data_IF_364198043329
#
_entry.id   IF_364198043329
#
_cell.length_a   1.000
_cell.length_b   1.000
_cell.length_c   1.000
_cell.angle_alpha   90.00
_cell.angle_beta   90.00
_cell.angle_gamma   90.00
#
_symmetry.space_group_name_H-M   'P 1'
#
loop_
_entity.id
_entity.type
_entity.pdbx_description
1 polymer ?
#
# COMPACT_ATOMS: atom_id res chain seq x y z
N UNK A 1 -11.32 -10.81 -15.25
CA UNK A 1 -11.80 -12.69 -14.54
C UNK A 1 -10.43 -13.50 -14.51
N UNK A 2 -9.44 -14.11 -15.05
CA UNK A 2 -8.56 -14.68 -15.15
C UNK A 2 -6.82 -14.90 -14.05
N UNK A 3 -6.90 -13.19 -14.16
CA UNK A 3 -6.10 -12.64 -13.07
C UNK A 3 -5.84 -12.50 -11.19
N UNK A 4 -7.38 -12.21 -11.36
CA UNK A 4 -7.81 -12.31 -9.37
C UNK A 4 -7.96 -14.12 -9.38
N UNK A 5 -8.29 -14.45 -10.28
CA UNK A 5 -8.50 -16.43 -9.64
C UNK A 5 -7.51 -16.73 -9.67
N UNK A 6 -6.41 -16.75 -10.10
CA UNK A 6 -4.98 -16.89 -10.11
C UNK A 6 -4.64 -16.62 -8.92
N UNK A 7 -4.87 -15.37 -8.44
CA UNK A 7 -4.24 -14.83 -7.27
C UNK A 7 -4.81 -15.78 -5.99
N UNK A 8 -5.90 -15.79 -6.10
CA UNK A 8 -6.81 -16.33 -4.98
C UNK A 8 -6.47 -17.98 -5.21
N UNK A 9 -6.35 -18.48 -5.85
CA UNK A 9 -6.07 -19.88 -6.21
C UNK A 9 -4.50 -20.02 -5.53
N UNK A 10 -3.47 -19.37 -5.94
CA UNK A 10 -1.93 -19.52 -5.76
C UNK A 10 -2.03 -19.33 -3.85
N UNK A 11 -3.03 -18.67 -3.60
CA UNK A 11 -3.00 -18.13 -1.88
C UNK A 11 -3.47 -19.25 -1.35
N UNK A 12 -5.00 -19.78 -2.02
CA UNK A 12 -5.64 -21.33 -1.21
C UNK A 12 -4.17 -22.04 -1.23
N UNK A 13 -3.74 -22.11 -2.33
CA UNK A 13 -2.24 -23.26 -2.41
C UNK A 13 -1.52 -23.06 -1.42
N UNK A 14 -1.24 -21.79 -1.33
CA UNK A 14 -0.17 -21.87 0.06
C UNK A 14 -0.43 -21.97 0.94
N UNK A 15 -2.20 -21.54 1.73
CA UNK A 15 -2.25 -22.17 2.88
C UNK A 15 -2.88 -23.02 3.10
N UNK A 16 -3.20 -24.08 1.94
CA UNK A 16 -3.21 -25.49 1.53
C UNK A 16 -1.91 -25.68 2.47
N UNK A 17 -1.03 -25.90 1.74
CA UNK A 17 0.43 -26.15 1.89
C UNK A 17 1.18 -25.96 3.31
N UNK A 18 1.13 -24.68 3.83
CA UNK A 18 1.83 -23.99 5.16
C UNK A 18 0.57 -24.61 6.20
N UNK A 19 -0.42 -24.93 6.05
CA UNK A 19 -1.41 -24.85 7.22
C UNK A 19 -1.94 -26.81 7.08
N UNK A 20 -0.92 -27.23 5.84
CA UNK A 20 -1.62 -28.89 5.89
C UNK A 20 -2.96 -29.28 5.57
N UNK A 21 -3.68 -28.42 5.06
CA UNK A 21 -5.05 -27.99 5.14
C UNK A 21 -5.92 -30.12 4.56
N UNK A 22 -6.66 -30.26 4.68
CA UNK A 22 -7.37 -31.13 3.94
C UNK A 22 -8.22 -30.81 3.05
N UNK A 23 -8.76 -31.90 2.48
CA UNK A 23 -9.52 -31.50 0.92
C UNK A 23 -10.98 -30.80 0.95
N UNK A 24 -11.38 -31.26 2.58
CA UNK A 24 -13.04 -30.78 2.91
C UNK A 24 -12.27 -29.19 3.22
N UNK A 25 -11.23 -29.04 3.98
CA UNK A 25 -11.26 -27.56 4.25
C UNK A 25 -10.46 -26.34 2.94
N UNK A 26 -9.68 -27.41 2.31
CA UNK A 26 -9.24 -26.93 0.62
C UNK A 26 -10.93 -26.20 0.47
N UNK A 27 -11.80 -27.22 0.48
CA UNK A 27 -12.85 -27.06 -0.90
C UNK A 27 -13.63 -25.71 0.02
N UNK A 28 -13.49 -25.71 1.39
CA UNK A 28 -14.67 -24.56 2.15
C UNK A 28 -13.88 -23.38 1.37
N UNK A 29 -12.43 -23.49 1.93
CA UNK A 29 -11.78 -21.45 1.14
C UNK A 29 -11.71 -21.67 -0.02
N UNK A 30 -12.01 -22.66 -0.76
CA UNK A 30 -12.72 -22.24 -2.37
C UNK A 30 -13.48 -21.30 -2.59
N UNK A 31 -14.71 -22.24 -1.96
CA UNK A 31 -15.77 -21.69 -2.33
C UNK A 31 -16.12 -20.58 -1.56
N UNK A 32 -15.77 -19.83 -0.22
CA UNK A 32 -15.22 -18.46 -0.17
C UNK A 32 -15.18 -17.45 -0.93
N UNK A 33 -13.64 -17.65 -1.57
CA UNK A 33 -13.06 -16.70 -2.29
C UNK A 33 -13.79 -17.23 -3.68
N UNK A 34 -14.49 -18.44 -4.59
CA UNK A 34 -15.42 -17.87 -5.47
C UNK A 34 -16.66 -17.18 -5.12
N UNK A 35 -16.97 -17.07 -3.60
CA UNK A 35 -18.96 -16.39 -3.37
C UNK A 35 -17.65 -14.75 -3.16
N UNK A 36 -16.48 -14.62 -3.20
CA UNK A 36 -15.53 -13.23 -2.97
C UNK A 36 -15.70 -12.67 -4.20
N UNK A 37 -14.99 -13.67 -5.07
CA UNK A 37 -15.01 -13.41 -6.57
C UNK A 37 -16.27 -13.18 -6.85
N UNK A 38 -17.49 -13.86 -7.02
CA UNK A 38 -18.96 -13.77 -7.26
C UNK A 38 -19.46 -12.26 -7.26
N UNK A 39 -19.16 -11.80 -5.79
CA UNK A 39 -19.19 -10.29 -6.03
C UNK A 39 -18.86 -9.00 -6.73
N UNK A 40 -17.43 -9.51 -6.80
CA UNK A 40 -16.67 -8.61 -7.55
C UNK A 40 -16.94 -8.73 -9.16
N UNK A 41 -17.86 -7.34 -9.45
CA UNK A 41 -18.28 -6.91 -10.65
C UNK A 41 -16.92 -6.17 -11.62
N UNK A 42 -16.26 -6.62 -12.65
CA UNK A 42 -15.45 -5.92 -13.12
C UNK A 42 -15.93 -5.23 -13.92
N UNK A 43 -17.06 -4.86 -14.30
CA UNK A 43 -17.43 -4.00 -15.29
C UNK A 43 -17.43 -2.54 -14.66
N UNK A 44 -18.29 -2.82 -13.57
CA UNK A 44 -18.36 -1.70 -12.57
C UNK A 44 -16.96 -0.93 -11.71
N UNK A 45 -15.59 -1.97 -12.35
CA UNK A 45 -13.98 -1.17 -12.01
C UNK A 45 -14.18 -0.33 -12.95
N UNK A 46 -14.78 -0.03 -13.92
CA UNK A 46 -14.68 1.05 -15.21
C UNK A 46 -15.09 2.86 -14.50
N UNK A 47 -16.34 1.93 -13.97
CA UNK A 47 -17.17 3.38 -13.06
C UNK A 47 -17.44 3.98 -11.62
N UNK A 48 -16.06 2.91 -10.95
CA UNK A 48 -16.04 2.95 -9.66
C UNK A 48 -15.66 4.68 -9.03
N UNK A 49 -16.56 4.73 -8.34
CA UNK A 49 -16.43 6.11 -7.00
C UNK A 49 -15.24 5.30 -6.11
N UNK A 50 -14.76 6.26 -5.75
CA UNK A 50 -13.88 6.07 -4.84
C UNK A 50 -14.22 5.31 -3.40
N UNK A 51 -15.29 5.96 -2.89
CA UNK A 51 -16.34 5.74 -1.68
C UNK A 51 -17.58 4.66 -2.25
N UNK A 52 -17.93 3.95 -2.78
CA UNK A 52 -18.56 3.19 -3.22
C UNK A 52 -18.80 2.21 -2.13
N UNK A 53 -19.87 1.15 -1.83
CA UNK A 53 -19.94 -0.14 -1.51
C UNK A 53 -19.38 -0.63 -2.11
N UNK A 54 -19.19 -1.06 -3.04
CA UNK A 54 -18.61 -1.82 -3.89
C UNK A 54 -16.95 -1.97 -3.92
N UNK A 55 -16.73 -1.35 -3.51
CA UNK A 55 -15.16 -0.65 -3.19
C UNK A 55 -14.67 -1.52 -2.10
N UNK A 56 -15.61 -0.92 -0.76
CA UNK A 56 -15.23 -1.57 0.52
C UNK A 56 -15.70 -3.28 0.43
N UNK A 57 -16.48 -3.80 -0.54
CA UNK A 57 -16.38 -5.10 0.06
C UNK A 57 -15.25 -5.70 -1.00
N UNK A 58 -14.70 -5.30 -2.20
CA UNK A 58 -14.15 -5.72 -2.95
C UNK A 58 -12.62 -5.18 -2.64
N UNK A 59 -12.38 -4.29 -1.53
CA UNK A 59 -11.33 -4.11 -0.51
C UNK A 59 -11.26 -5.06 0.69
N UNK A 60 -12.22 -5.30 1.27
CA UNK A 60 -12.36 -6.57 2.30
C UNK A 60 -12.39 -7.90 2.03
N UNK A 61 -12.54 -8.38 0.41
CA UNK A 61 -12.01 -9.44 -0.31
C UNK A 61 -10.88 -9.57 -0.38
N UNK A 62 -10.20 -8.45 -0.98
CA UNK A 62 -8.80 -8.65 -1.15
C UNK A 62 -7.93 -8.66 -0.03
N UNK A 63 -8.44 -8.28 1.43
CA UNK A 63 -7.71 -8.15 2.85
C UNK A 63 -8.21 -9.55 3.19
N UNK A 64 -8.87 -10.18 2.99
CA UNK A 64 -9.22 -11.83 3.49
C UNK A 64 -10.50 -11.52 4.70
N UNK A 65 -10.79 -10.10 4.61
CA UNK A 65 -12.01 -9.78 5.95
C UNK A 65 -12.56 -10.86 6.06
N UNK A 66 -13.07 -11.47 6.92
CA UNK A 66 -13.73 -12.55 7.95
C UNK A 66 -13.56 -13.83 6.92
N UNK A 67 -12.21 -13.95 6.36
CA UNK A 67 -11.52 -15.28 6.02
C UNK A 67 -11.78 -15.94 7.22
N UNK A 68 -11.08 -15.84 8.34
CA UNK A 68 -10.64 -16.28 9.81
C UNK A 68 -11.69 -16.65 10.10
N UNK A 69 -13.45 -16.05 10.41
CA UNK A 69 -14.30 -16.44 11.18
C UNK A 69 -14.99 -17.38 9.81
N UNK A 70 -15.29 -17.12 8.74
CA UNK A 70 -15.62 -18.29 7.84
C UNK A 70 -14.67 -19.44 7.93
N UNK A 71 -13.79 -19.53 8.78
CA UNK A 71 -12.63 -21.00 8.65
C UNK A 71 -12.87 -21.52 9.85
N UNK A 72 -13.64 -20.68 11.05
CA UNK A 72 -13.28 -21.15 12.31
C UNK A 72 -13.95 -22.38 12.45
N UNK A 73 -15.40 -22.47 11.66
CA UNK A 73 -15.78 -23.89 11.64
C UNK A 73 -15.33 -25.06 11.14
N UNK A 74 -14.50 -24.69 10.43
CA UNK A 74 -13.56 -25.94 9.27
C UNK A 74 -12.23 -26.00 9.82
N UNK A 75 -11.39 -25.53 10.86
CA UNK A 75 -10.12 -25.31 11.01
C UNK A 75 -10.18 -25.63 12.55
N UNK A 76 -8.87 -26.97 12.90
CA UNK A 76 -8.33 -26.64 14.02
C UNK A 76 -7.80 -25.54 15.07
N UNK A 77 -7.81 -25.61 16.04
CA UNK A 77 -7.14 -24.40 16.99
C UNK A 77 -6.08 -23.89 16.25
N UNK A 78 -5.34 -25.28 15.93
CA UNK A 78 -3.67 -24.95 15.75
C UNK A 78 -3.65 -24.30 14.16
N UNK A 79 -4.60 -24.99 13.03
CA UNK A 79 -4.62 -24.23 11.89
C UNK A 79 -5.13 -22.95 11.75
N UNK A 80 -6.09 -22.96 13.04
CA UNK A 80 -6.73 -21.20 12.78
C UNK A 80 -5.47 -20.38 13.38
N UNK A 81 -4.64 -20.79 14.55
CA UNK A 81 -3.47 -20.10 15.40
C UNK A 81 -2.49 -19.98 13.96
N UNK A 82 -2.33 -20.94 13.53
CA UNK A 82 -1.25 -21.10 11.73
C UNK A 82 -1.49 -20.11 11.07
N UNK A 83 -3.06 -19.94 10.77
CA UNK A 83 -3.44 -18.58 9.36
C UNK A 83 -3.35 -17.39 10.58
N UNK A 84 -3.48 -16.90 11.74
CA UNK A 84 -2.94 -16.14 12.12
C UNK A 84 -1.65 -15.41 11.85
N UNK A 85 -1.11 -16.11 12.23
CA UNK A 85 0.44 -16.01 12.26
C UNK A 85 1.31 -15.70 10.99
N UNK A 86 0.41 -16.69 9.92
CA UNK A 86 0.80 -16.38 8.34
C UNK A 86 0.56 -15.11 8.22
N UNK A 87 -0.59 -14.40 8.25
CA UNK A 87 -1.08 -13.16 8.27
C UNK A 87 0.01 -11.85 8.62
N UNK A 88 -0.28 -12.16 9.82
CA UNK A 88 1.16 -11.45 10.60
C UNK A 88 2.70 -11.51 9.74
N UNK A 89 2.97 -12.63 9.84
CA UNK A 89 4.35 -12.68 8.96
C UNK A 89 4.25 -12.09 7.03
N UNK A 90 2.90 -12.15 7.06
CA UNK A 90 2.98 -11.59 5.52
C UNK A 90 3.00 -9.95 5.57
N UNK A 91 1.96 -9.60 6.82
CA UNK A 91 2.14 -8.25 7.56
C UNK A 91 3.93 -7.71 6.94
N UNK A 92 4.69 -8.09 8.03
CA UNK A 92 5.94 -7.71 8.93
C UNK A 92 6.70 -7.93 7.64
N UNK A 93 6.81 -9.04 6.42
CA UNK A 93 7.44 -8.80 5.80
C UNK A 93 6.96 -8.08 4.62
N UNK A 94 5.83 -7.35 4.54
CA UNK A 94 5.49 -6.02 3.60
C UNK A 94 6.15 -4.90 4.28
N UNK A 95 6.12 -4.46 5.71
CA UNK A 95 7.00 -3.20 6.50
C UNK A 95 8.11 -3.52 5.90
N UNK A 96 8.95 -4.73 6.27
CA UNK A 96 10.62 -4.73 6.39
C UNK A 96 10.78 -4.61 4.66
N UNK A 97 10.37 -5.46 3.61
CA UNK A 97 10.74 -4.60 2.25
C UNK A 97 9.92 -3.42 1.90
N UNK A 98 9.07 -2.95 2.69
CA UNK A 98 8.68 -1.30 2.08
C UNK A 98 10.04 -0.59 2.79
N UNK A 99 10.73 -0.74 4.29
CA UNK A 99 11.79 0.01 4.80
C UNK A 99 12.96 -0.14 4.15
N UNK A 100 13.44 -1.63 4.38
CA UNK A 100 14.65 -2.13 3.20
C UNK A 100 14.32 -0.91 2.06
N UNK A 101 13.97 -1.32 1.18
CA UNK A 101 13.94 -0.35 -0.04
C UNK A 101 13.73 1.15 -0.15
N UNK A 102 13.27 1.52 0.66
CA UNK A 102 13.43 3.39 1.52
C UNK A 102 14.93 3.25 1.73
N UNK A 103 14.89 2.60 2.88
CA UNK A 103 16.54 2.82 3.52
C UNK A 103 17.82 2.77 2.35
N UNK A 104 17.38 1.83 1.27
CA UNK A 104 18.16 1.24 0.15
C UNK A 104 18.39 2.61 -1.06
N UNK A 105 16.94 3.64 -0.80
CA UNK A 105 16.94 4.34 -1.85
C UNK A 105 17.94 6.12 -0.92
N UNK A 106 17.83 5.86 0.13
CA UNK A 106 18.48 6.86 1.23
C UNK A 106 19.90 7.15 1.23
N UNK A 107 20.63 5.70 1.10
CA UNK A 107 22.09 4.94 0.77
C UNK A 107 22.11 5.61 -0.54
N UNK A 108 22.07 5.67 -1.54
CA UNK A 108 22.04 5.72 -3.07
C UNK A 108 22.53 7.15 -2.94
N UNK A 109 21.63 8.25 -1.95
CA UNK A 109 22.67 9.60 -2.24
C UNK A 109 23.70 10.29 -0.57
N UNK A 110 23.20 9.18 0.35
CA UNK A 110 23.76 10.06 1.41
C UNK A 110 24.31 8.57 2.10
N UNK A 111 25.78 9.13 2.76
CA UNK A 111 26.75 8.42 3.22
C UNK A 111 26.09 8.34 5.17
N UNK A 112 25.51 6.84 5.28
CA UNK A 112 24.95 7.33 6.43
C UNK A 112 25.98 6.74 7.42
N UNK A 113 26.38 6.40 8.92
CA UNK A 113 26.96 5.71 9.63
C UNK A 113 26.27 4.33 9.98
N UNK A 114 26.40 3.49 10.91
CA UNK A 114 25.54 2.33 10.83
C UNK A 114 24.43 2.89 12.40
N UNK A 115 25.04 3.37 13.20
CA UNK A 115 24.12 4.13 13.63
C UNK A 115 23.10 4.95 13.09
N UNK A 116 23.04 5.57 12.24
CA UNK A 116 22.20 6.26 11.47
C UNK A 116 21.13 5.11 10.57
N UNK A 117 21.97 4.07 10.05
CA UNK A 117 21.45 3.30 9.25
C UNK A 117 20.24 2.80 10.40
N UNK A 118 20.47 2.16 11.23
CA UNK A 118 19.41 1.66 12.10
C UNK A 118 18.19 2.47 12.56
N UNK A 119 18.68 3.55 12.71
CA UNK A 119 17.43 4.65 13.04
C UNK A 119 16.57 4.91 11.97
N UNK A 120 17.26 5.38 10.81
CA UNK A 120 16.67 5.45 9.63
C UNK A 120 15.43 4.00 9.60
N UNK A 121 15.94 2.78 9.62
CA UNK A 121 15.50 1.69 9.40
C UNK A 121 13.82 1.85 10.43
N UNK A 122 13.98 1.85 11.61
CA UNK A 122 13.20 1.65 12.26
C UNK A 122 11.88 2.67 12.07
N UNK A 123 12.51 4.34 11.87
CA UNK A 123 11.33 5.70 11.13
C UNK A 123 11.11 4.48 10.01
N UNK A 124 11.50 4.31 9.13
CA UNK A 124 11.16 3.89 7.64
C UNK A 124 9.94 2.44 7.67
N UNK A 125 10.87 1.69 9.07
CA UNK A 125 9.45 0.63 9.19
C UNK A 125 8.15 1.35 9.66
N UNK A 126 8.22 1.94 10.92
CA UNK A 126 7.18 2.35 11.45
C UNK A 126 6.32 3.07 10.34
N UNK A 127 6.93 4.14 9.60
CA UNK A 127 6.33 4.70 8.24
C UNK A 127 5.20 3.49 7.40
N UNK A 128 6.40 2.80 6.90
CA UNK A 128 5.73 1.99 6.11
C UNK A 128 4.55 1.19 6.82
N UNK A 129 4.50 0.99 8.15
CA UNK A 129 3.28 0.50 8.87
C UNK A 129 2.14 1.19 8.91
N UNK A 130 2.66 2.42 9.51
CA UNK A 130 1.56 3.31 9.32
C UNK A 130 0.93 4.08 7.79
N UNK A 131 1.65 3.74 6.89
CA UNK A 131 0.95 3.33 5.48
C UNK A 131 0.24 2.03 5.33
N UNK A 132 0.68 0.94 5.44
CA UNK A 132 -0.42 0.00 5.37
C UNK A 132 -1.63 0.06 6.27
N UNK A 133 -1.14 0.27 7.33
CA UNK A 133 -2.68 0.96 8.55
C UNK A 133 -3.71 1.45 8.04
N UNK A 134 -3.23 3.26 6.94
CA UNK A 134 -3.86 4.23 7.29
C UNK A 134 -4.23 3.65 5.27
N UNK A 135 -4.17 2.52 4.85
CA UNK A 135 -4.44 2.20 2.92
C UNK A 135 -5.63 2.55 2.97
N UNK A 136 -6.16 3.83 2.26
CA UNK A 136 -7.74 3.49 1.46
C UNK A 136 -7.95 2.00 0.83
N UNK A 137 -9.57 1.54 0.13
CA UNK A 137 -9.95 0.67 0.14
C UNK A 137 -9.58 1.01 -1.57
N UNK A 138 -9.63 2.15 -1.58
CA UNK A 138 -9.45 2.50 -3.50
C UNK A 138 -8.08 1.97 -3.92
N UNK A 139 -6.67 2.19 -2.73
CA UNK A 139 -5.54 2.24 -3.35
C UNK A 139 -5.38 0.74 -3.35
N UNK A 140 -5.69 -0.05 -2.32
CA UNK A 140 -5.64 -1.49 -2.14
C UNK A 140 -6.29 -2.48 -3.25
N UNK A 141 -7.25 -1.72 -4.01
CA UNK A 141 -8.11 -2.74 -4.66
C UNK A 141 -7.18 -2.02 -6.48
N UNK A 142 -6.91 -0.41 -6.76
CA UNK A 142 -6.10 0.35 -7.51
C UNK A 142 -5.01 -1.26 -7.42
N UNK A 143 -4.20 -0.73 -6.59
CA UNK A 143 -2.48 -2.04 -6.68
C UNK A 143 -3.44 -3.88 -7.14
N UNK A 144 -4.09 -4.07 -6.34
CA UNK A 144 -4.46 -5.64 -6.80
C UNK A 144 -4.74 -5.36 -8.30
N UNK A 145 -5.70 -4.97 -8.72
CA UNK A 145 -6.21 -4.88 -10.14
C UNK A 145 -5.06 -4.88 -11.11
N UNK A 146 -4.21 -3.59 -10.75
CA UNK A 146 -2.76 -3.66 -11.58
C UNK A 146 -1.66 -5.13 -11.71
N UNK A 147 -1.66 -5.68 -10.58
CA UNK A 147 -1.28 -6.81 -10.33
C UNK A 147 -1.32 -8.17 -10.71
N UNK A 148 -2.83 -8.01 -11.24
CA UNK A 148 -3.96 -9.19 -11.51
C UNK A 148 -3.69 -8.97 -13.38
N UNK A 149 -3.45 -7.61 -13.90
CA UNK A 149 -3.00 -7.30 -15.31
C UNK A 149 -1.74 -8.02 -15.33
N UNK A 150 -0.76 -8.13 -14.41
CA UNK A 150 0.60 -8.38 -14.84
C UNK A 150 1.25 -6.98 -14.31
N UNK A 151 0.73 -6.00 -14.54
CA UNK A 151 1.35 -4.68 -13.77
C UNK A 151 2.31 -4.35 -12.79
N UNK A 152 3.68 -4.96 -12.96
CA UNK A 152 4.79 -4.63 -11.47
C UNK A 152 5.20 -3.58 -11.74
N UNK A 153 4.56 -2.65 -11.40
CA UNK A 153 5.20 -0.85 -11.06
C UNK A 153 5.38 -1.19 -9.32
N UNK A 154 6.49 -0.24 -9.24
CA UNK A 154 7.52 -0.25 -8.02
C UNK A 154 5.77 1.20 -7.45
N UNK A 155 5.20 0.50 -5.87
CA UNK A 155 4.53 1.32 -5.99
C UNK A 155 4.60 1.94 -4.39
N UNK A 156 5.89 1.57 -4.03
CA UNK A 156 5.85 2.24 -2.53
C UNK A 156 5.97 3.76 -2.17
N UNK A 157 6.38 4.05 -3.38
CA UNK A 157 6.06 6.28 -3.40
C UNK A 157 4.84 6.19 -4.06
N UNK A 158 4.22 5.55 -4.51
CA UNK A 158 2.54 6.10 -5.12
C UNK A 158 1.43 6.56 -4.49
N UNK A 159 0.81 6.94 -4.07
CA UNK A 159 -0.38 6.99 -3.39
C UNK A 159 -1.60 6.60 -4.67
N UNK A 160 -1.79 5.74 -5.11
CA UNK A 160 -2.48 5.47 -5.90
C UNK A 160 -3.80 5.98 -6.11
N UNK A 161 -4.47 6.15 -4.94
CA UNK A 161 -5.97 6.76 -4.71
C UNK A 161 -6.49 8.12 -5.88
N UNK A 162 -5.18 9.35 -5.39
CA UNK A 162 -5.05 9.77 -6.34
C UNK A 162 -4.52 10.32 -7.61
N UNK A 163 -4.01 9.33 -8.17
CA UNK A 163 -4.17 8.38 -10.17
C UNK A 163 -5.82 8.37 -10.54
N UNK A 164 -6.38 7.64 -9.17
CA UNK A 164 -7.99 7.30 -9.97
C UNK A 164 -8.80 8.70 -9.44
N UNK A 165 -8.71 9.59 -8.78
CA UNK A 165 -9.08 10.98 -8.19
C UNK A 165 -8.46 11.87 -9.84
N UNK A 166 -7.63 12.06 -10.60
CA UNK A 166 -6.97 12.14 -11.44
C UNK A 166 -7.68 11.79 -12.90
N UNK A 167 -8.00 10.52 -13.00
CA UNK A 167 -8.56 9.82 -13.91
C UNK A 167 -9.90 10.44 -14.60
N UNK A 168 -10.01 10.75 -16.10
CA UNK A 168 -11.01 11.79 -16.46
C UNK A 168 -12.31 10.81 -16.53
N UNK A 169 -12.40 9.76 -15.75
CA UNK A 169 -13.46 9.39 -15.80
C UNK A 169 -14.37 9.68 -14.41
N UNK A 170 -13.41 10.06 -13.16
CA UNK A 170 -14.21 10.35 -12.01
C UNK A 170 -13.59 12.13 -11.80
N UNK A 171 -12.98 12.67 -12.54
CA UNK A 171 -13.34 13.97 -12.71
C UNK A 171 -14.64 14.66 -13.19
N UNK A 172 -15.79 13.98 -12.42
CA UNK A 172 -17.25 14.74 -12.68
C UNK A 172 -16.74 16.33 -11.76
N UNK A 173 -16.74 16.62 -12.77
CA UNK A 173 -16.33 18.33 -12.61
C UNK A 173 -15.06 19.20 -12.21
N UNK A 174 -14.01 18.34 -13.22
CA UNK A 174 -12.85 19.82 -13.44
C UNK A 174 -12.74 20.32 -15.24
N UNK A 175 -13.96 21.32 -15.08
CA UNK A 175 -13.93 22.10 -16.15
C UNK A 175 -11.89 22.88 -15.47
N UNK A 176 -10.89 22.22 -15.33
CA UNK A 176 -10.08 23.01 -14.57
C UNK A 176 -9.00 23.16 -15.66
N UNK A 177 -8.65 24.42 -16.04
CA UNK A 177 -7.38 24.25 -16.70
C UNK A 177 -5.91 23.66 -16.16
N UNK A 178 -5.72 23.21 -17.83
CA UNK A 178 -4.23 22.68 -17.33
C UNK A 178 -3.24 23.37 -16.52
N UNK A 179 -3.37 24.59 -16.28
CA UNK A 179 -2.05 24.96 -15.05
C UNK A 179 -2.54 24.95 -14.10
N UNK A 180 -3.64 24.81 -13.60
CA UNK A 180 -4.20 24.52 -12.64
C UNK A 180 -4.08 23.25 -11.89
N UNK A 181 -4.22 22.47 -12.74
CA UNK A 181 -3.70 20.89 -12.39
C UNK A 181 -2.21 21.21 -12.21
N UNK A 182 -1.41 21.51 -13.08
CA UNK A 182 -0.14 21.49 -12.79
C UNK A 182 0.60 22.05 -11.56
N UNK A 183 -0.32 23.01 -11.38
CA UNK A 183 0.13 23.75 -9.95
C UNK A 183 -0.34 22.78 -8.57
N UNK A 184 -1.47 22.32 -8.95
CA UNK A 184 -1.84 21.19 -7.71
C UNK A 184 -1.03 19.63 -7.98
N UNK A 185 -0.33 19.77 -8.97
CA UNK A 185 0.37 18.05 -9.06
C UNK A 185 1.77 18.49 -8.22
N UNK A 186 2.33 19.90 -8.49
CA UNK A 186 3.60 20.29 -7.98
C UNK A 186 3.93 20.82 -6.47
N UNK A 187 2.66 21.27 -6.11
CA UNK A 187 2.12 21.20 -4.70
C UNK A 187 2.35 20.18 -3.63
N UNK A 188 1.34 19.36 -4.47
CA UNK A 188 1.30 18.00 -3.93
C UNK A 188 2.67 17.17 -3.48
N UNK A 189 3.21 17.18 -4.86
CA UNK A 189 5.07 16.30 -4.81
C UNK A 189 5.47 16.96 -3.62
N UNK A 190 5.18 18.58 -3.44
CA UNK A 190 6.64 19.24 -2.37
C UNK A 190 6.14 19.27 -1.08
N UNK A 191 4.70 18.69 -0.88
CA UNK A 191 4.33 18.33 0.37
C UNK A 191 4.88 16.49 0.34
N UNK A 192 4.83 16.29 -0.43
CA UNK A 192 5.19 15.04 -0.13
C UNK A 192 6.74 14.65 0.27
N UNK A 193 7.36 15.44 -0.34
CA UNK A 193 8.97 15.85 -0.22
C UNK A 193 9.13 16.21 1.33
N UNK A 194 8.03 17.24 1.95
CA UNK A 194 8.28 17.59 2.90
C UNK A 194 8.13 17.05 4.45
N UNK A 195 7.36 15.96 3.99
CA UNK A 195 6.98 15.36 5.04
C UNK A 195 8.55 14.13 5.03
N UNK A 196 8.69 13.67 4.25
CA UNK A 196 9.83 12.48 3.70
C UNK A 196 10.80 13.27 4.32
N UNK A 197 11.37 14.26 3.96
CA UNK A 197 12.59 15.13 4.50
C UNK A 197 12.35 15.15 6.90
N UNK A 198 11.14 15.58 7.01
CA UNK A 198 10.56 15.67 8.28
C UNK A 198 10.39 14.84 8.81
N UNK A 199 10.16 13.33 8.37
CA UNK A 199 10.59 12.16 8.74
C UNK A 199 11.79 11.56 9.05
N UNK A 200 13.00 11.97 8.45
CA UNK A 200 14.35 12.29 8.22
C UNK A 200 15.31 12.77 9.83
N UNK A 201 14.35 13.63 9.92
CA UNK A 201 14.82 14.57 10.19
C UNK A 201 15.52 14.81 11.83
N UNK A 202 15.27 13.66 12.50
CA UNK A 202 15.54 13.33 13.92
C UNK A 202 17.13 12.41 13.77
N UNK A 203 16.70 11.95 12.55
CA UNK A 203 18.42 10.80 12.04
C UNK A 203 19.51 11.29 11.15
N UNK A 204 18.69 12.30 10.18
CA UNK A 204 19.99 12.84 9.60
C UNK A 204 20.30 14.48 10.01
N UNK A 205 21.66 14.39 10.11
CA UNK A 205 22.34 15.98 9.65
C UNK A 205 21.51 16.95 8.93
N UNK A 206 21.28 18.22 9.45
CA UNK A 206 21.06 19.19 8.14
C UNK A 206 21.80 19.11 6.92
N UNK A 207 22.79 18.97 7.03
CA UNK A 207 23.88 18.87 5.33
C UNK A 207 23.46 17.65 4.93
N UNK A 208 22.83 16.26 5.55
CA UNK A 208 22.42 15.16 4.56
C UNK A 208 20.88 15.73 4.65
N UNK A 209 19.91 16.11 5.30
CA UNK A 209 18.40 17.02 5.26
C UNK A 209 18.43 17.47 3.81
N UNK A 210 19.86 18.28 3.81
CA UNK A 210 19.22 19.35 2.61
C UNK A 210 19.57 18.33 1.08
N UNK A 211 20.95 17.52 1.27
CA UNK A 211 20.80 16.86 -0.09
C UNK A 211 20.02 15.46 -0.44
N UNK A 212 19.54 15.25 0.74
CA UNK A 212 18.07 14.44 0.56
C UNK A 212 16.84 15.05 -0.28
N UNK A 213 16.69 16.54 0.97
CA UNK A 213 15.82 17.15 0.10
C UNK A 213 16.01 17.25 -1.89
N UNK A 214 17.21 17.06 -1.98
CA UNK A 214 17.58 17.70 -3.19
C UNK A 214 17.45 16.50 -4.09
N UNK A 215 17.45 15.19 -3.33
CA UNK A 215 17.71 14.01 -4.18
C UNK A 215 16.19 13.58 -4.98
N UNK A 216 14.95 14.14 -3.91
CA UNK A 216 13.53 13.54 -3.86
C UNK A 216 13.25 14.98 -5.20
N UNK A 217 13.89 15.44 -5.71
CA UNK A 217 13.63 16.93 -6.25
C UNK A 217 12.78 18.17 -6.18
N UNK A 218 13.12 18.21 -4.47
CA UNK A 218 12.71 19.53 -4.06
C UNK A 218 13.36 20.81 -4.68
N UNK A 219 13.18 22.08 -3.84
CA UNK A 219 14.10 23.20 -3.92
C UNK A 219 14.72 23.16 -2.39
N UNK A 220 15.94 23.05 -2.28
CA UNK A 220 16.72 22.83 -1.47
C UNK A 220 16.68 24.51 -0.22
N UNK A 221 16.09 25.14 -0.85
CA UNK A 221 15.77 26.73 -0.39
C UNK A 221 14.46 26.93 0.62
N UNK A 222 13.02 26.00 0.52
CA UNK A 222 12.10 25.43 0.95
C UNK A 222 11.58 25.70 2.22
N UNK A 223 12.79 24.93 3.16
CA UNK A 223 12.73 25.15 4.09
C UNK A 223 13.18 26.18 4.77
N UNK A 224 12.45 26.82 4.91
CA UNK A 224 12.23 28.23 6.34
C UNK A 224 11.27 28.98 6.32
N UNK A 225 9.60 28.78 6.58
CA UNK A 225 8.86 29.88 6.93
C UNK A 225 8.34 29.43 8.41
N UNK A 226 8.92 29.61 9.03
CA UNK A 226 8.68 29.67 10.47
C UNK A 226 7.22 30.41 10.58
N UNK A 227 6.17 29.85 10.91
CA UNK A 227 5.05 30.84 11.28
C UNK A 227 5.22 32.19 12.47
N UNK A 228 6.04 32.93 12.37
CA UNK A 228 5.93 34.16 13.13
C UNK A 228 4.54 34.33 13.73
N UNK A 229 4.19 33.79 14.39
CA UNK A 229 2.60 34.63 14.94
C UNK A 229 3.15 36.16 15.58
N UNK A 230 2.73 37.04 15.00
CA UNK A 230 2.86 38.25 15.49
C UNK A 230 0.92 38.29 16.39
#
# INVERSE_FOLDING_TARGET
>A
MNGFRKQFDARVAKMVDDLSLNASQEKAMRAYYAEQLGKIDMEALNDLEIDSPKMKEMAAAIRGDGLSDHMKAYLTTGQLEGMKAMQERKRTSQIESAALKNLAKLQDTLDLTQEQRDAAYAVLAEDAENKIASRSDADLVAREVMRAQGIRMDMSDRDMSEMFKSHPIHAADTSGDPQSMSLRVNAQRQQKIDRKVQLMSSVLTEAQLTRYRKSLGGDPNSASMTIETE
#
